data_IF_452394547978
#
_entry.id   IF_452394547978
#
_cell.length_a   1.000
_cell.length_b   1.000
_cell.length_c   1.000
_cell.angle_alpha   90.00
_cell.angle_beta   90.00
_cell.angle_gamma   90.00
#
_symmetry.space_group_name_H-M   'P 1'
#
loop_
_entity.id
_entity.type
_entity.pdbx_description
1 polymer ?
#
# COMPACT_ATOMS: atom_id res chain seq x y z
N UNK A 1 7.64 -16.94 -5.05
CA UNK A 1 6.40 -17.30 -4.47
C UNK A 1 5.28 -17.50 -5.32
N UNK A 2 4.52 -18.73 -4.69
CA UNK A 2 3.13 -18.99 -5.43
C UNK A 2 2.33 -17.64 -5.42
N UNK A 3 1.27 -17.64 -5.81
CA UNK A 3 0.51 -16.52 -5.28
C UNK A 3 -0.78 -16.59 -4.30
N UNK A 4 -0.42 -15.68 -3.29
CA UNK A 4 -1.15 -15.72 -1.74
C UNK A 4 -2.34 -15.03 -1.87
N UNK A 5 -3.48 -15.51 -1.43
CA UNK A 5 -4.65 -14.41 -1.32
C UNK A 5 -4.53 -14.45 0.24
N UNK A 6 -5.01 -12.97 1.29
CA UNK A 6 -5.88 -12.57 1.87
C UNK A 6 -6.95 -12.23 2.54
N UNK A 7 -7.78 -12.83 3.15
CA UNK A 7 -9.60 -11.96 2.94
C UNK A 7 -9.18 -10.78 4.32
N UNK A 8 -9.06 -9.65 3.17
CA UNK A 8 -9.34 -8.37 4.05
C UNK A 8 -10.78 -7.73 2.97
N UNK A 9 -11.15 -6.66 3.27
CA UNK A 9 -12.11 -6.07 2.94
C UNK A 9 -12.35 -4.23 3.40
N UNK A 10 -12.69 -3.31 2.61
CA UNK A 10 -12.87 -1.89 3.38
C UNK A 10 -13.82 -1.86 4.45
N UNK A 11 -13.65 -1.23 5.51
CA UNK A 11 -14.44 -0.72 6.55
C UNK A 11 -15.64 0.38 5.41
N UNK A 12 -16.51 -0.07 6.09
CA UNK A 12 -17.67 0.92 5.62
C UNK A 12 -18.02 2.20 6.23
N UNK A 13 -17.98 3.35 5.47
CA UNK A 13 -18.22 4.71 5.76
C UNK A 13 -18.93 4.87 7.57
N UNK A 14 -19.86 4.60 7.59
CA UNK A 14 -20.55 4.11 8.83
C UNK A 14 -20.54 3.25 9.75
N UNK A 15 -20.06 3.36 11.03
CA UNK A 15 -20.20 2.32 11.99
C UNK A 15 -20.44 1.34 11.60
N UNK A 16 -20.85 -0.32 11.29
CA UNK A 16 -21.37 -1.10 11.57
C UNK A 16 -20.68 -2.21 11.95
N UNK A 17 -21.57 -3.60 12.06
CA UNK A 17 -21.49 -4.64 12.59
C UNK A 17 -20.43 -5.24 11.64
N UNK A 18 -20.17 -5.23 10.28
CA UNK A 18 -19.74 -5.96 9.52
C UNK A 18 -18.33 -4.84 9.65
N UNK A 19 -18.07 -3.98 9.99
CA UNK A 19 -17.18 -3.37 10.33
C UNK A 19 -15.84 -4.12 11.16
N UNK A 20 -16.74 -4.76 12.07
CA UNK A 20 -16.03 -5.33 13.13
C UNK A 20 -15.98 -6.65 12.53
N UNK A 21 -16.44 -7.50 12.13
CA UNK A 21 -16.06 -8.15 11.31
C UNK A 21 -14.90 -8.36 9.92
N UNK A 22 -14.95 -6.88 10.25
CA UNK A 22 -13.60 -6.97 8.70
C UNK A 22 -12.03 -6.33 9.63
N UNK A 23 -12.78 -6.13 10.48
CA UNK A 23 -11.31 -5.64 11.87
C UNK A 23 -10.40 -6.90 12.25
N UNK A 24 -11.91 -7.98 12.64
CA UNK A 24 -11.29 -9.00 13.06
C UNK A 24 -10.66 -9.66 11.89
N UNK A 25 -11.13 -10.17 10.31
CA UNK A 25 -10.68 -10.81 9.44
C UNK A 25 -9.25 -9.90 8.79
N UNK A 26 -9.10 -8.63 9.42
CA UNK A 26 -7.79 -7.81 9.57
C UNK A 26 -6.81 -8.18 10.20
N UNK A 27 -7.25 -8.20 11.33
CA UNK A 27 -6.07 -9.10 12.57
C UNK A 27 -5.90 -10.30 11.81
N UNK A 28 -6.98 -11.26 11.47
CA UNK A 28 -6.57 -12.57 11.09
C UNK A 28 -5.64 -12.61 9.93
N UNK A 29 -5.84 -11.77 8.98
CA UNK A 29 -4.71 -11.47 7.96
C UNK A 29 -3.53 -11.20 8.12
N UNK A 30 -3.20 -10.32 9.07
CA UNK A 30 -2.37 -9.83 9.69
C UNK A 30 -1.36 -11.25 10.22
N UNK A 31 -1.59 -12.14 10.93
CA UNK A 31 -1.05 -12.84 11.52
C UNK A 31 -0.68 -13.92 10.12
N UNK A 32 -1.29 -13.88 8.92
CA UNK A 32 -1.02 -14.78 7.73
C UNK A 32 -0.04 -13.82 7.23
N UNK A 33 -0.09 -12.42 7.06
CA UNK A 33 1.18 -12.09 6.52
C UNK A 33 2.14 -12.16 7.24
N UNK A 34 2.56 -12.40 8.31
CA UNK A 34 3.86 -12.22 9.38
C UNK A 34 3.79 -13.90 8.63
N UNK A 35 3.28 -14.87 8.74
CA UNK A 35 4.02 -15.96 8.77
C UNK A 35 4.65 -16.28 6.94
N UNK A 36 3.58 -15.14 6.07
CA UNK A 36 3.83 -15.16 4.64
C UNK A 36 5.42 -14.75 4.86
N UNK A 37 5.35 -13.49 5.42
CA UNK A 37 6.98 -12.49 5.54
C UNK A 37 8.17 -13.72 6.21
N UNK A 38 7.93 -14.14 7.91
CA UNK A 38 8.70 -15.05 8.29
C UNK A 38 9.07 -16.56 6.82
N UNK A 39 8.65 -16.70 6.00
CA UNK A 39 8.60 -17.88 5.29
C UNK A 39 9.64 -17.47 3.64
N UNK A 40 9.24 -16.24 3.33
CA UNK A 40 9.65 -16.11 2.36
C UNK A 40 10.93 -14.87 2.45
N UNK A 41 11.16 -14.43 3.47
CA UNK A 41 12.32 -13.50 4.03
C UNK A 41 12.90 -12.08 2.97
N UNK A 42 11.65 -11.29 2.65
CA UNK A 42 11.87 -10.30 1.65
C UNK A 42 13.44 -9.71 1.89
N UNK A 43 13.94 -8.87 1.17
CA UNK A 43 14.36 -7.94 1.79
C UNK A 43 14.35 -6.58 1.78
N UNK A 44 12.71 -6.60 0.89
CA UNK A 44 12.27 -5.25 0.66
C UNK A 44 10.20 -5.44 0.33
N UNK A 45 9.40 -4.65 1.27
CA UNK A 45 8.26 -5.23 0.80
C UNK A 45 7.70 -3.77 0.27
N UNK A 46 7.13 -3.98 -0.96
CA UNK A 46 6.40 -2.83 -1.51
C UNK A 46 4.48 -2.69 -1.53
N UNK A 47 3.80 -1.63 -1.01
CA UNK A 47 2.36 -1.91 -1.31
C UNK A 47 2.34 -0.91 -2.24
N UNK A 48 1.21 -1.26 -2.95
CA UNK A 48 0.67 -0.11 -3.96
C UNK A 48 -0.70 0.18 -3.99
N UNK A 49 -1.19 0.20 -3.31
CA UNK A 49 -2.35 1.20 -1.85
C UNK A 49 -3.17 -0.80 -2.41
N UNK A 50 -4.59 -0.52 -1.73
CA UNK A 50 -5.93 -1.12 -1.78
C UNK A 50 -5.55 -2.08 0.21
N UNK A 51 -6.46 -2.58 0.29
CA UNK A 51 -7.05 -3.28 1.66
C UNK A 51 -5.97 -4.23 2.04
N UNK A 52 -5.11 -5.39 1.23
CA UNK A 52 -4.67 -6.39 1.56
C UNK A 52 -3.20 -5.36 1.96
N UNK A 53 -2.70 -4.48 1.30
CA UNK A 53 -1.52 -3.97 1.70
C UNK A 53 -1.65 -3.56 3.53
N UNK A 54 -2.60 -3.41 3.84
CA UNK A 54 -2.59 -2.71 5.21
C UNK A 54 -1.96 -4.22 5.95
N UNK A 55 -2.04 -5.37 6.12
CA UNK A 55 -1.38 -6.05 7.33
C UNK A 55 -0.31 -6.48 6.03
N UNK A 56 -0.27 -6.41 5.11
CA UNK A 56 0.93 -7.34 4.69
C UNK A 56 2.09 -6.34 5.46
N UNK A 57 2.32 -5.04 4.78
CA UNK A 57 3.42 -3.60 5.07
C UNK A 57 3.33 -3.48 6.46
N UNK A 58 2.40 -3.60 7.03
CA UNK A 58 2.57 -3.67 8.87
C UNK A 58 3.14 -5.15 9.06
N UNK A 59 3.41 -6.10 8.71
CA UNK A 59 3.63 -7.14 9.25
C UNK A 59 5.35 -6.79 9.10
N UNK A 60 5.27 -6.72 7.76
CA UNK A 60 6.91 -5.93 7.28
C UNK A 60 7.54 -5.01 8.11
N UNK A 61 7.11 -4.33 8.19
CA UNK A 61 6.74 -3.02 8.79
C UNK A 61 7.50 -3.46 10.56
N UNK A 62 7.00 -4.05 11.22
CA UNK A 62 6.85 -4.90 12.54
C UNK A 62 7.89 -5.55 12.46
N UNK A 63 8.56 -6.90 11.48
CA UNK A 63 9.62 -7.77 11.56
C UNK A 63 10.77 -7.03 11.03
N UNK A 64 10.74 -5.47 11.00
CA UNK A 64 12.20 -5.01 11.01
C UNK A 64 12.94 -4.89 9.15
N UNK A 65 11.50 -5.29 8.11
CA UNK A 65 11.55 -5.29 6.51
C UNK A 65 11.82 -4.10 6.24
N UNK A 66 12.42 -3.43 5.19
CA UNK A 66 12.31 -2.52 4.54
C UNK A 66 11.26 -2.21 3.97
N UNK A 67 10.24 -1.52 4.04
CA UNK A 67 9.19 -1.30 3.50
C UNK A 67 9.11 0.34 2.60
N UNK A 68 8.00 0.17 1.34
CA UNK A 68 7.76 0.93 0.98
C UNK A 68 6.25 0.89 0.35
N UNK A 69 5.42 2.34 0.50
CA UNK A 69 4.11 2.44 -0.40
C UNK A 69 4.11 3.16 -1.50
N UNK A 70 3.45 3.10 -2.33
CA UNK A 70 2.99 3.91 -3.60
C UNK A 70 1.93 4.03 -3.77
N UNK A 71 1.86 5.90 -3.35
CA UNK A 71 0.93 5.99 -3.16
C UNK A 71 0.45 7.18 -4.68
N UNK A 72 -0.37 6.61 -5.46
CA UNK A 72 -0.95 7.24 -6.51
C UNK A 72 -1.77 8.41 -7.16
N UNK A 73 -2.16 8.66 -5.82
CA UNK A 73 -2.89 9.76 -6.05
C UNK A 73 -3.37 11.03 -5.48
N UNK A 74 -3.60 12.15 -5.58
CA UNK A 74 -3.70 13.63 -5.29
C UNK A 74 -4.37 13.04 -3.70
N UNK A 75 -5.93 12.08 -3.56
CA UNK A 75 -6.10 12.04 -2.33
C UNK A 75 -5.89 10.59 -1.72
N UNK A 76 -4.85 10.65 -0.58
CA UNK A 76 -4.32 8.94 -0.27
C UNK A 76 -5.12 8.53 0.41
N UNK A 77 -5.42 7.08 0.12
CA UNK A 77 -5.87 5.79 0.50
C UNK A 77 -6.13 6.35 2.12
N UNK A 78 -7.28 5.97 2.63
CA UNK A 78 -6.86 5.30 4.01
C UNK A 78 -6.07 4.10 4.63
N UNK A 79 -5.70 3.27 3.83
CA UNK A 79 -5.11 2.45 4.39
C UNK A 79 -3.11 2.89 4.20
N UNK A 80 -3.33 4.31 3.28
CA UNK A 80 -1.56 4.20 3.11
C UNK A 80 -1.41 5.40 4.01
N UNK A 81 -2.23 6.29 4.58
CA UNK A 81 -2.20 7.11 5.66
C UNK A 81 -2.01 6.89 7.04
N UNK A 82 -2.47 5.36 7.37
CA UNK A 82 -2.56 4.20 8.41
C UNK A 82 -0.95 4.08 8.38
N UNK A 83 -0.82 4.04 7.32
CA UNK A 83 0.65 2.65 7.19
C UNK A 83 2.15 3.92 7.33
N UNK A 84 1.66 5.21 6.91
CA UNK A 84 2.96 5.96 6.71
C UNK A 84 3.19 6.31 8.49
N UNK A 85 3.22 5.83 9.56
CA UNK A 85 3.63 5.34 10.67
C UNK A 85 4.31 5.08 11.04
N UNK A 86 4.44 3.36 10.14
CA UNK A 86 5.01 2.03 10.31
C UNK A 86 6.27 2.35 9.23
N UNK A 87 5.79 2.12 7.82
CA UNK A 87 6.89 2.40 6.79
C UNK A 87 7.93 3.10 6.80
N UNK A 88 8.93 2.79 5.69
CA UNK A 88 10.30 3.51 6.11
C UNK A 88 9.69 4.69 5.19
N UNK A 89 9.18 4.60 3.95
CA UNK A 89 9.12 5.25 3.03
C UNK A 89 7.84 5.43 2.23
N UNK A 90 7.65 6.52 1.72
CA UNK A 90 6.14 6.24 0.46
C UNK A 90 6.24 7.52 -0.66
N UNK A 91 6.33 6.68 -1.80
CA UNK A 91 6.44 7.33 -2.67
C UNK A 91 5.40 7.98 -3.52
N UNK A 92 5.52 9.31 -3.54
CA UNK A 92 3.97 9.96 -3.88
C UNK A 92 4.34 10.36 -5.60
N UNK A 93 2.69 10.10 -6.32
CA UNK A 93 2.37 10.23 -7.54
C UNK A 93 2.23 11.72 -7.69
N UNK A 94 1.94 12.48 -6.73
CA UNK A 94 1.74 14.33 -6.82
C UNK A 94 2.27 15.00 -5.33
N UNK A 95 2.70 15.80 -5.25
CA UNK A 95 3.97 16.92 -4.21
C UNK A 95 2.35 16.94 -3.63
N UNK A 96 0.95 17.06 -4.38
CA UNK A 96 -0.25 17.74 -3.54
C UNK A 96 -0.34 16.49 -2.49
N UNK A 97 -0.34 15.52 -2.54
CA UNK A 97 -0.64 14.29 -1.57
C UNK A 97 -0.17 14.63 0.04
N UNK A 98 1.12 15.40 -0.03
CA UNK A 98 2.04 14.85 1.30
C UNK A 98 1.63 15.96 1.93
N UNK A 99 -0.05 16.95 1.35
CA UNK A 99 -0.51 17.89 2.59
C UNK A 99 -1.34 16.69 3.40
N UNK A 100 -1.63 15.54 3.22
CA UNK A 100 -2.62 14.48 4.11
C UNK A 100 -1.95 13.64 4.96
N UNK A 101 -1.04 13.68 4.67
CA UNK A 101 0.03 13.01 5.33
C UNK A 101 0.76 13.21 6.54
N UNK A 102 0.52 13.09 7.90
CA UNK A 102 1.22 13.57 9.24
C UNK A 102 2.88 13.19 9.24
N UNK A 103 3.23 12.11 9.01
CA UNK A 103 4.62 12.18 8.81
C UNK A 103 5.00 12.30 7.74
N UNK A 104 5.73 13.47 7.31
CA UNK A 104 6.34 14.15 6.02
C UNK A 104 7.93 13.76 6.08
N UNK A 105 8.29 13.22 7.09
CA UNK A 105 9.77 12.39 7.05
C UNK A 105 10.01 10.91 6.14
N UNK A 106 9.10 10.42 5.79
CA UNK A 106 8.82 9.29 5.12
C UNK A 106 8.60 9.60 3.91
N UNK A 107 8.20 10.59 3.34
CA UNK A 107 7.48 11.24 2.02
C UNK A 107 8.87 11.11 0.87
N UNK A 108 8.45 10.52 -0.41
CA UNK A 108 9.59 11.14 -1.23
C UNK A 108 8.92 11.22 -2.69
N UNK A 109 8.99 12.06 -3.08
CA UNK A 109 8.32 12.89 -4.58
C UNK A 109 9.00 11.75 -5.60
N UNK A 110 8.25 10.62 -5.87
CA UNK A 110 8.51 10.26 -7.61
C UNK A 110 7.81 10.27 -8.53
N UNK A 111 7.01 11.09 -8.51
CA UNK A 111 5.82 10.41 -9.81
C UNK A 111 5.04 9.79 -10.03
N UNK A 112 4.56 8.61 -10.70
CA UNK A 112 3.85 7.93 -11.07
C UNK A 112 5.04 6.89 -12.02
N UNK A 113 5.02 5.65 -11.77
CA UNK A 113 5.90 4.81 -12.24
C UNK A 113 5.00 4.40 -13.56
N UNK A 114 5.08 4.74 -14.66
CA UNK A 114 5.21 4.59 -16.44
C UNK A 114 5.66 3.41 -16.95
N UNK A 115 4.97 2.49 -18.09
CA UNK A 115 5.40 1.60 -18.90
C UNK A 115 6.37 2.68 -19.76
N UNK A 116 7.75 2.44 -20.02
CA UNK A 116 8.62 3.10 -20.85
C UNK A 116 7.92 3.26 -22.46
N UNK A 117 7.26 2.41 -23.12
CA UNK A 117 6.70 2.34 -24.21
C UNK A 117 5.68 3.31 -24.14
N UNK A 118 5.07 3.67 -23.14
CA UNK A 118 4.08 4.81 -23.04
C UNK A 118 4.41 6.36 -23.43
N UNK A 119 5.68 6.47 -23.26
CA UNK A 119 6.56 7.35 -23.39
C UNK A 119 6.97 7.83 -24.51
N UNK A 120 7.42 7.12 -25.53
CA UNK A 120 7.45 7.17 -26.87
C UNK A 120 6.16 6.97 -28.12
N UNK A 121 5.23 6.81 -27.32
CA UNK A 121 4.04 6.08 -28.15
C UNK A 121 3.56 7.90 -28.62
N UNK A 122 3.03 8.20 -29.59
CA UNK A 122 2.52 9.36 -30.42
C UNK A 122 1.06 9.29 -30.20
N UNK A 123 0.41 10.31 -30.04
CA UNK A 123 -1.02 10.59 -29.84
C UNK A 123 -1.52 10.12 -30.77
N UNK A 124 -1.47 9.84 -31.78
CA UNK A 124 -2.17 8.92 -33.24
C UNK A 124 -1.66 7.26 -33.03
N UNK A 125 -1.25 7.16 -32.62
CA UNK A 125 -0.84 5.30 -32.46
C UNK A 125 -1.24 5.13 -30.94
N UNK A 126 -1.41 5.88 -30.27
CA UNK A 126 -2.28 5.94 -29.17
C UNK A 126 -4.26 6.29 -29.55
N UNK A 127 -4.50 6.41 -30.84
CA UNK A 127 -6.20 6.43 -30.59
C UNK A 127 -6.67 5.07 -31.86
N UNK A 128 -5.71 4.33 -32.21
CA UNK A 128 -5.88 2.91 -33.10
C UNK A 128 -6.40 1.91 -32.03
#
# INVERSE_FOLDING_TARGET
>A
LPFVTLDVRGLERKLSFRNFITLGKTAASLIKAEAIIHRFKPDVVIGTGGFVCGPVLLAASLSGIPTLVQEQNVIPGVTNTILSKFVNRIALGYREAAGRFKNKDVLVYTGNPVRQDILTVSREEGRV
#
